data_IF_335669816632
#
_entry.id   IF_335669816632
#
_cell.length_a   1.000
_cell.length_b   1.000
_cell.length_c   1.000
_cell.angle_alpha   90.00
_cell.angle_beta   90.00
_cell.angle_gamma   90.00
#
_symmetry.space_group_name_H-M   'P 1'
#
loop_
_entity.id
_entity.type
_entity.pdbx_description
1 polymer ?
#
# COMPACT_ATOMS: atom_id res chain seq x y z
N UNK A 1 10.40 -0.53 1.90
CA UNK A 1 9.05 0.73 1.72
C UNK A 1 9.68 1.44 0.61
N UNK A 2 8.31 1.71 -0.29
CA UNK A 2 8.53 2.85 -0.98
C UNK A 2 7.76 4.20 -0.26
N UNK A 3 7.90 4.88 -1.62
CA UNK A 3 6.91 6.47 -0.65
C UNK A 3 5.66 6.50 -0.48
N UNK A 4 5.76 7.30 1.00
CA UNK A 4 4.49 7.05 1.39
C UNK A 4 3.77 8.58 0.73
N UNK A 5 2.32 8.33 0.81
CA UNK A 5 1.37 9.40 0.47
C UNK A 5 1.21 10.24 1.20
N UNK A 6 2.13 11.09 1.99
CA UNK A 6 1.75 11.87 3.07
C UNK A 6 2.20 13.48 2.94
N UNK A 7 0.82 14.14 2.43
CA UNK A 7 1.29 15.51 1.94
C UNK A 7 2.00 16.17 3.23
N UNK A 8 2.14 16.03 4.15
CA UNK A 8 2.18 16.52 5.35
C UNK A 8 4.11 16.59 6.14
N UNK A 9 4.37 15.38 5.35
CA UNK A 9 5.93 14.88 5.55
C UNK A 9 6.68 15.57 4.14
N UNK A 10 7.94 16.33 4.51
CA UNK A 10 8.60 16.77 3.39
C UNK A 10 8.99 16.00 2.44
N UNK A 11 9.37 16.27 1.15
CA UNK A 11 9.57 15.65 0.09
C UNK A 11 10.89 15.04 0.77
N UNK A 12 11.63 15.55 0.40
CA UNK A 12 13.38 15.00 1.45
C UNK A 12 12.99 13.86 2.28
N UNK A 13 11.78 13.84 3.37
CA UNK A 13 12.14 13.09 4.41
C UNK A 13 11.41 11.30 3.79
N UNK A 14 10.24 12.04 3.10
CA UNK A 14 9.85 10.88 1.71
C UNK A 14 10.98 9.65 0.88
N UNK A 15 11.57 10.81 0.40
CA UNK A 15 12.69 9.94 -0.33
C UNK A 15 13.60 9.59 0.80
N UNK A 16 14.31 10.07 1.10
CA UNK A 16 15.32 9.43 2.60
C UNK A 16 14.78 8.02 2.98
N UNK A 17 13.45 7.66 3.37
CA UNK A 17 13.11 6.31 3.39
C UNK A 17 12.87 5.70 2.56
N UNK A 18 12.76 6.11 1.23
CA UNK A 18 12.65 5.26 0.20
C UNK A 18 13.70 3.84 -0.06
N UNK A 19 13.07 2.60 -0.70
CA UNK A 19 14.02 2.07 -0.34
C UNK A 19 14.75 1.50 0.74
N UNK A 20 14.51 1.84 1.28
CA UNK A 20 14.77 1.50 3.00
C UNK A 20 14.11 -0.27 2.94
N UNK A 21 14.70 -1.34 3.37
CA UNK A 21 14.54 -2.29 3.24
C UNK A 21 13.87 -2.94 4.41
N UNK A 22 12.56 -3.87 4.38
CA UNK A 22 11.75 -4.10 5.23
C UNK A 22 12.65 -5.23 6.11
N UNK A 23 12.44 -5.11 7.62
CA UNK A 23 12.84 -6.11 8.92
C UNK A 23 12.52 -5.72 10.10
N UNK A 24 12.92 -6.65 10.85
CA UNK A 24 13.16 -6.53 12.27
C UNK A 24 13.62 -5.11 12.89
N UNK A 25 12.90 -4.25 13.52
CA UNK A 25 13.62 -3.02 13.99
C UNK A 25 13.71 -1.77 13.05
N UNK A 26 13.14 -2.43 12.01
CA UNK A 26 13.19 -0.92 10.98
C UNK A 26 12.87 0.43 10.79
N UNK A 27 12.17 0.85 11.67
CA UNK A 27 11.63 2.11 12.17
C UNK A 27 10.27 1.31 12.90
N UNK A 28 9.10 1.95 12.65
CA UNK A 28 8.09 1.55 12.83
C UNK A 28 7.49 0.90 11.69
N UNK A 29 7.40 1.23 10.56
CA UNK A 29 6.82 0.91 8.97
C UNK A 29 7.40 -0.80 8.82
N UNK A 30 8.84 -0.53 8.90
CA UNK A 30 9.62 -1.90 8.50
C UNK A 30 9.51 -2.83 9.47
N UNK A 31 9.20 -2.37 10.43
CA UNK A 31 9.02 -3.41 11.18
C UNK A 31 7.54 -4.15 11.75
N UNK A 32 6.37 -3.03 11.40
CA UNK A 32 5.10 -3.78 11.03
C UNK A 32 5.00 -4.18 9.65
N UNK A 33 5.66 -3.62 9.14
CA UNK A 33 5.49 -4.83 7.57
C UNK A 33 6.51 -5.93 7.77
N UNK A 34 7.19 -6.08 8.35
CA UNK A 34 8.10 -7.34 8.90
C UNK A 34 6.74 -8.31 9.57
N UNK A 35 6.48 -8.03 10.79
CA UNK A 35 5.70 -8.83 11.87
C UNK A 35 4.20 -9.22 11.21
N UNK A 36 3.92 -8.27 10.02
CA UNK A 36 2.24 -8.34 9.83
C UNK A 36 1.40 -8.10 11.02
N UNK A 37 2.51 -7.01 12.07
CA UNK A 37 1.53 -6.97 13.38
C UNK A 37 1.91 -5.13 13.50
N UNK A 38 0.85 -4.40 13.88
CA UNK A 38 0.98 -3.26 14.84
C UNK A 38 1.77 -2.73 15.48
N UNK A 39 3.00 -1.86 15.17
CA UNK A 39 3.84 -0.92 15.99
C UNK A 39 3.89 0.13 16.26
N UNK A 40 3.70 0.01 18.07
CA UNK A 40 3.20 1.38 18.43
C UNK A 40 4.56 2.05 18.95
N UNK A 41 5.26 3.27 18.09
CA UNK A 41 6.64 4.10 18.76
C UNK A 41 6.20 5.08 19.94
N UNK A 42 6.26 5.13 20.86
CA UNK A 42 5.41 6.29 22.00
C UNK A 42 6.54 7.35 21.69
N UNK A 43 8.06 7.25 21.76
CA UNK A 43 8.84 8.08 21.85
C UNK A 43 9.95 7.79 20.60
N UNK A 44 10.07 8.55 19.47
CA UNK A 44 11.30 7.91 18.35
C UNK A 44 12.57 8.39 19.03
N UNK A 45 12.63 9.42 20.04
CA UNK A 45 14.23 9.90 20.23
C UNK A 45 14.25 8.66 21.63
N UNK A 46 13.78 7.95 21.51
CA UNK A 46 14.23 7.11 22.34
C UNK A 46 14.37 5.50 21.99
N UNK A 47 13.36 5.27 21.13
CA UNK A 47 13.11 3.90 20.94
C UNK A 47 13.83 3.13 19.98
N UNK A 48 14.42 2.06 20.61
CA UNK A 48 15.57 0.94 19.66
C UNK A 48 15.34 0.90 18.04
N UNK A 49 14.41 0.66 17.65
CA UNK A 49 13.64 1.06 16.15
C UNK A 49 14.08 2.34 15.13
N UNK A 50 13.99 3.11 16.26
CA UNK A 50 14.19 4.57 14.97
C UNK A 50 15.92 4.84 15.46
N UNK A 51 16.73 4.10 16.11
CA UNK A 51 17.81 4.81 16.37
C UNK A 51 19.05 4.93 15.15
N UNK A 52 18.56 4.51 14.36
CA UNK A 52 19.78 4.51 12.51
C UNK A 52 18.57 5.97 11.73
N UNK A 53 17.03 6.21 12.50
CA UNK A 53 16.38 6.98 11.87
C UNK A 53 16.21 8.48 12.29
N UNK A 54 16.95 8.45 13.72
CA UNK A 54 16.36 9.44 14.49
C UNK A 54 17.15 11.18 14.03
N UNK A 55 18.24 10.99 13.28
CA UNK A 55 18.74 12.14 12.86
C UNK A 55 17.70 12.27 11.61
N UNK A 56 16.81 11.61 11.34
CA UNK A 56 15.79 12.14 10.06
C UNK A 56 14.69 12.70 10.74
N UNK A 57 14.35 12.44 11.87
CA UNK A 57 12.84 12.17 13.00
C UNK A 57 13.18 13.50 13.46
N UNK A 58 13.92 14.28 14.12
CA UNK A 58 14.28 14.82 15.08
C UNK A 58 13.89 16.40 14.48
N UNK A 59 15.17 16.76 13.15
CA UNK A 59 14.37 17.99 13.12
C UNK A 59 13.22 17.85 12.63
N UNK A 60 12.18 17.16 12.09
CA UNK A 60 10.84 17.07 11.51
C UNK A 60 10.20 17.56 12.84
N UNK A 61 10.25 17.42 14.39
CA UNK A 61 10.21 17.03 15.51
C UNK A 61 9.11 16.31 15.92
N UNK A 62 9.32 15.06 15.34
CA UNK A 62 8.21 14.11 15.39
C UNK A 62 9.07 13.48 16.43
N UNK A 63 7.88 12.71 17.42
CA UNK A 63 8.03 12.50 18.58
C UNK A 63 7.73 10.87 18.46
N UNK A 64 6.68 10.45 17.91
CA UNK A 64 5.64 8.97 17.73
C UNK A 64 5.30 8.88 16.75
N UNK A 65 5.58 7.63 16.35
CA UNK A 65 5.26 6.90 15.05
C UNK A 65 4.40 5.25 15.30
N UNK A 66 3.38 5.58 14.88
CA UNK A 66 2.63 4.17 15.39
C UNK A 66 2.14 4.18 13.76
N UNK A 67 2.58 2.14 13.25
CA UNK A 67 1.99 1.88 12.10
C UNK A 67 1.32 0.41 12.39
N UNK A 68 0.28 0.52 11.37
CA UNK A 68 -0.80 -0.90 11.37
C UNK A 68 -0.23 -1.34 9.82
N UNK A 69 -0.50 -2.24 9.53
CA UNK A 69 0.04 -3.40 8.58
C UNK A 69 -1.42 -3.42 7.43
N UNK A 70 -1.44 -3.18 6.32
CA UNK A 70 -2.48 -3.49 5.74
C UNK A 70 -2.47 -4.34 5.19
N UNK A 71 -3.73 -5.16 4.91
CA UNK A 71 -3.77 -6.39 5.06
C UNK A 71 -5.07 -7.01 3.80
N UNK A 72 -5.06 -7.78 2.78
CA UNK A 72 -5.87 -8.11 2.26
C UNK A 72 -6.56 -9.06 2.96
N UNK A 73 -7.77 -9.65 2.36
CA UNK A 73 -8.74 -10.59 2.86
C UNK A 73 -7.81 -12.17 3.17
N UNK A 74 -6.77 -12.29 2.35
CA UNK A 74 -5.88 -13.62 2.70
C UNK A 74 -4.76 -13.81 3.50
N UNK A 75 -4.77 -12.18 4.11
CA UNK A 75 -3.88 -11.47 4.94
C UNK A 75 -1.98 -11.48 4.30
N UNK A 76 -2.62 -11.17 2.97
CA UNK A 76 -1.53 -10.90 2.05
C UNK A 76 -0.78 -9.14 2.41
N UNK A 77 0.47 -8.84 2.88
CA UNK A 77 0.47 -7.75 3.14
C UNK A 77 0.40 -6.55 1.73
N UNK A 78 -0.78 -6.12 2.39
CA UNK A 78 -0.40 -4.86 0.90
C UNK A 78 0.05 -4.03 1.11
N UNK A 79 0.40 -2.90 2.39
CA UNK A 79 1.42 -1.66 2.82
C UNK A 79 1.12 -1.62 4.33
N UNK A 80 1.89 -0.33 4.51
CA UNK A 80 1.44 0.03 6.38
C UNK A 80 0.80 1.33 5.94
N UNK A 81 -0.18 1.07 7.06
CA UNK A 81 -0.53 2.97 7.00
C UNK A 81 0.43 3.32 8.80
N UNK A 82 0.76 4.65 8.26
CA UNK A 82 1.31 5.06 9.37
C UNK A 82 0.91 6.57 10.40
N UNK A 83 0.62 6.84 11.64
CA UNK A 83 0.40 8.23 12.00
C UNK A 83 1.90 8.82 12.65
N UNK A 84 1.94 9.97 12.32
CA UNK A 84 3.13 10.55 13.12
C UNK A 84 2.53 11.52 14.02
N UNK A 85 2.96 11.68 15.07
CA UNK A 85 2.79 12.79 15.90
C UNK A 85 4.17 13.66 16.33
N UNK A 86 4.00 14.65 16.53
CA UNK A 86 4.74 16.00 17.55
C UNK A 86 5.10 15.64 19.10
N UNK A 87 3.90 14.75 19.64
CA UNK A 87 3.84 14.30 20.98
C UNK A 87 4.27 13.05 21.66
N UNK A 88 5.10 12.75 22.53
CA UNK A 88 5.13 11.24 22.72
C UNK A 88 3.84 10.98 23.23
N UNK A 89 3.64 9.43 23.10
CA UNK A 89 2.52 8.50 23.49
C UNK A 89 1.80 7.52 22.66
N UNK A 90 1.15 7.09 23.03
CA UNK A 90 0.17 6.22 22.81
C UNK A 90 -0.86 6.68 21.80
N UNK A 91 -1.21 6.06 20.42
CA UNK A 91 -2.58 6.02 20.18
C UNK A 91 -3.51 5.90 21.12
N UNK A 92 -4.67 7.25 21.05
CA UNK A 92 -5.91 7.56 21.83
C UNK A 92 -6.80 6.34 20.95
N UNK A 93 -7.60 6.58 21.80
CA UNK A 93 -9.04 5.30 21.02
C UNK A 93 -9.70 6.45 20.10
N UNK A 94 -9.64 7.02 19.78
CA UNK A 94 -10.37 8.18 18.35
C UNK A 94 -9.24 7.86 17.23
N UNK A 95 -7.44 7.70 18.08
CA UNK A 95 -6.48 7.60 16.82
C UNK A 95 -6.85 6.20 16.20
N UNK A 96 -7.24 5.33 17.71
CA UNK A 96 -7.37 3.76 16.99
C UNK A 96 -8.76 3.87 15.98
N UNK A 97 -9.57 3.80 16.10
CA UNK A 97 -11.07 3.98 15.47
C UNK A 97 -10.46 4.20 14.11
N UNK A 98 -9.73 5.77 14.06
CA UNK A 98 -9.54 6.85 12.68
C UNK A 98 -8.34 5.36 11.77
N UNK A 99 -7.52 4.92 12.33
CA UNK A 99 -6.68 4.04 11.91
C UNK A 99 -7.03 2.72 11.19
N UNK A 100 -8.00 2.13 12.12
CA UNK A 100 -8.94 1.22 11.55
C UNK A 100 -9.56 1.14 10.62
N UNK A 101 -10.31 2.17 10.31
CA UNK A 101 -11.66 2.83 8.91
C UNK A 101 -10.29 3.27 7.80
N UNK A 102 -9.12 3.84 8.27
CA UNK A 102 -8.39 4.09 7.27
C UNK A 102 -7.77 2.68 6.60
N UNK A 103 -7.14 2.13 7.16
CA UNK A 103 -6.53 0.51 6.62
C UNK A 103 -7.66 -0.53 6.20
N UNK A 104 -8.49 -0.26 6.74
CA UNK A 104 -9.83 -1.40 5.85
C UNK A 104 -10.20 -0.58 4.72
N UNK A 105 -10.54 0.64 4.78
CA UNK A 105 -11.06 1.58 3.45
C UNK A 105 -9.52 1.20 2.29
N UNK A 106 -8.30 1.59 2.58
CA UNK A 106 -6.88 1.30 1.95
C UNK A 106 -7.35 -0.50 1.32
N UNK A 107 -7.29 -0.89 2.42
CA UNK A 107 -7.09 -2.33 1.82
C UNK A 107 -7.92 -2.74 0.96
N UNK A 108 -9.33 -1.95 0.79
CA UNK A 108 -11.02 -2.48 -0.38
C UNK A 108 -10.69 -1.35 -1.46
N UNK A 109 -9.68 -0.38 -1.28
CA UNK A 109 -9.60 0.56 -2.51
C UNK A 109 -8.59 -0.45 -3.51
N UNK A 110 -7.34 -0.93 -2.69
CA UNK A 110 -5.83 -1.36 -2.94
C UNK A 110 -6.74 -2.73 -4.15
N UNK A 111 -7.52 -3.48 -3.23
CA UNK A 111 -7.99 -4.83 -3.62
C UNK A 111 -8.87 -4.52 -5.09
N UNK A 112 -9.69 -3.41 -4.82
CA UNK A 112 -10.63 -3.16 -5.97
C UNK A 112 -9.88 -2.35 -7.39
N UNK A 113 -8.88 -2.02 -7.04
CA UNK A 113 -7.99 -1.63 -7.80
C UNK A 113 -7.07 -2.97 -8.71
N UNK A 114 -6.71 -3.67 -8.19
CA UNK A 114 -5.76 -4.79 -8.70
C UNK A 114 -6.86 -5.49 -9.44
N UNK A 115 -7.81 -5.68 -8.56
CA UNK A 115 -8.67 -6.64 -9.51
C UNK A 115 -9.60 -6.25 -10.81
N UNK A 116 -9.58 -4.79 -10.68
CA UNK A 116 -10.16 -4.14 -12.38
C UNK A 116 -8.85 -4.19 -13.12
N UNK A 117 -7.46 -3.81 -12.83
CA UNK A 117 -6.37 -4.06 -13.38
C UNK A 117 -5.83 -5.35 -14.05
N UNK A 118 -6.05 -6.37 -13.22
CA UNK A 118 -6.45 -7.78 -13.65
C UNK A 118 -6.95 -7.93 -14.89
N UNK A 119 -8.48 -7.87 -14.64
CA UNK A 119 -9.52 -7.84 -16.02
C UNK A 119 -9.06 -7.05 -16.87
N UNK A 120 -8.89 -5.83 -16.95
CA UNK A 120 -8.38 -5.36 -18.44
C UNK A 120 -6.99 -5.42 -18.85
N UNK A 121 -6.17 -6.40 -17.91
CA UNK A 121 -4.95 -6.87 -18.34
C UNK A 121 -5.46 -8.91 -19.20
N UNK A 122 -5.99 -9.32 -18.79
CA UNK A 122 -6.58 -10.00 -19.48
C UNK A 122 -7.29 -9.84 -20.70
N UNK A 123 -8.09 -8.87 -20.70
CA UNK A 123 -8.91 -8.55 -21.56
C UNK A 123 -8.34 -8.10 -23.14
N UNK A 124 -7.03 -7.43 -22.41
CA UNK A 124 -5.74 -7.09 -23.79
C UNK A 124 -5.04 -8.19 -24.04
N UNK A 125 -5.13 -9.11 -23.24
CA UNK A 125 -4.22 -10.43 -24.13
C UNK A 125 -5.03 -11.44 -24.88
N UNK A 126 -6.36 -11.73 -24.71
CA UNK A 126 -7.74 -12.19 -25.59
C UNK A 126 -7.55 -11.62 -26.45
N UNK A 127 -7.69 -9.90 -26.18
CA UNK A 127 -7.73 -9.27 -28.02
C UNK A 127 -6.30 -9.22 -28.60
N UNK A 128 -5.46 -9.51 -28.09
CA UNK A 128 -3.60 -9.61 -28.90
C UNK A 128 -3.60 -10.97 -29.46
N UNK A 129 -4.54 -11.76 -28.24
CA UNK A 129 -4.26 -13.60 -29.10
C UNK A 129 -5.45 -13.53 -30.11
N UNK A 130 -6.53 -13.21 -30.36
CA UNK A 130 -7.66 -13.29 -31.42
C UNK A 130 -7.02 -12.48 -32.41
N UNK A 131 -6.75 -11.16 -32.26
CA UNK A 131 -5.58 -10.01 -33.65
C UNK A 131 -4.67 -11.45 -33.91
N UNK A 132 -4.22 -11.76 -33.49
CA UNK A 132 -2.82 -12.15 -34.19
C UNK A 132 -3.35 -14.06 -34.55
N UNK A 133 -4.36 -14.32 -34.56
CA UNK A 133 -5.09 -15.66 -35.68
C UNK A 133 -4.88 -15.25 -37.26
N UNK A 134 -4.54 -16.26 -38.20
CA UNK A 134 -4.91 -15.87 -39.01
C UNK A 134 -6.23 -16.06 -40.13
N UNK A 135 -6.94 -17.06 -38.66
CA UNK A 135 -8.16 -17.69 -38.88
C UNK A 135 -9.26 -16.01 -39.02
N UNK A 136 -10.10 -15.66 -39.68
CA UNK A 136 -11.70 -15.28 -39.41
C UNK A 136 -12.02 -16.13 -38.14
N UNK A 137 -12.12 -15.23 -36.78
CA UNK A 137 -13.22 -15.59 -35.89
C UNK A 137 -14.21 -14.22 -35.16
N UNK A 138 -15.59 -14.60 -35.63
CA UNK A 138 -16.97 -13.63 -35.54
C UNK A 138 -17.53 -13.75 -34.24
N UNK A 139 -17.44 -13.59 -33.07
CA UNK A 139 -18.17 -13.38 -31.81
C UNK A 139 -19.56 -13.03 -32.13
N UNK A 140 -20.63 -13.68 -31.55
CA UNK A 140 -22.00 -13.45 -31.16
C UNK A 140 -22.35 -13.09 -29.87
N UNK A 141 -23.43 -12.07 -29.61
CA UNK A 141 -24.24 -12.59 -27.90
C UNK A 141 -25.32 -13.76 -28.19
N UNK A 142 -25.97 -14.41 -27.25
CA UNK A 142 -26.80 -14.57 -27.22
C UNK A 142 -28.16 -14.82 -28.02
N UNK A 143 -28.20 -13.65 -28.19
CA UNK A 143 -29.46 -13.03 -29.76
C UNK A 143 -29.38 -13.39 -31.20
N UNK A 144 -27.66 -13.65 -31.26
CA UNK A 144 -27.06 -13.92 -32.20
C UNK A 144 -26.39 -12.40 -33.26
N UNK A 145 -26.58 -11.50 -32.64
CA UNK A 145 -25.60 -10.08 -33.10
C UNK A 145 -24.37 -10.43 -33.07
N UNK A 146 -23.55 -9.68 -34.26
CA UNK A 146 -22.01 -9.75 -33.92
C UNK A 146 -21.57 -8.51 -32.96
N UNK A 147 -21.01 -9.34 -31.93
CA UNK A 147 -20.29 -8.52 -31.00
C UNK A 147 -19.03 -8.16 -31.13
N UNK A 148 -17.85 -8.77 -32.05
CA UNK A 148 -16.56 -9.19 -32.45
C UNK A 148 -16.18 -9.67 -33.96
N UNK A 149 -15.48 -9.07 -34.32
CA UNK A 149 -14.78 -9.89 -35.74
C UNK A 149 -13.14 -9.41 -35.97
N UNK A 150 -12.49 -9.84 -35.83
CA UNK A 150 -10.79 -9.93 -36.12
C UNK A 150 -10.44 -9.69 -37.71
N UNK A 151 -9.58 -8.69 -38.02
CA UNK A 151 -9.57 -8.47 -39.22
C UNK A 151 -8.15 -9.80 -39.86
N UNK A 152 -9.12 -10.29 -40.60
CA UNK A 152 -8.33 -11.53 -41.37
C UNK A 152 -7.66 -10.93 -42.35
#
# INVERSE_FOLDING_TARGET
MLHGAGPSLPAEYNRAINGIAIGPGVGSCGSAAYAREEVIVEDILTHPYWRDFVALAAPLGLRACWSTPILDAQGRLLGTFAVYSRQPGAPTDWHRQLINVATHVTAISIGTAQARSALLGSEHKYRLMIGALTEGIVMFDAEGHVISANPA
#
